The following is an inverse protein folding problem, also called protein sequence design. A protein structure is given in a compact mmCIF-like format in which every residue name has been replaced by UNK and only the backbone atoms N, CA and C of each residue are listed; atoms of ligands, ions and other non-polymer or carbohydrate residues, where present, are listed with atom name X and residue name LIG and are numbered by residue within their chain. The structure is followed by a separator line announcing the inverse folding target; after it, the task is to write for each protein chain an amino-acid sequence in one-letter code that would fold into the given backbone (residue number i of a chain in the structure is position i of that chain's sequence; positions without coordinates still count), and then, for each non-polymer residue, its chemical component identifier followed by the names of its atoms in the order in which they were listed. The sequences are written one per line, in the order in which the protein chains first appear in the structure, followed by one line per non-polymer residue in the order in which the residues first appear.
data_IF_903284714095
#
_entry.id   IF_903284714095
#
_cell.length_a   1.000
_cell.length_b   1.000
_cell.length_c   1.000
_cell.angle_alpha   90.00
_cell.angle_beta   90.00
_cell.angle_gamma   90.00
#
_symmetry.space_group_name_H-M   'P 1'
#
loop_
_entity.id
_entity.type
_entity.pdbx_description
1 polymer ?
#
# COMPACT_ATOMS: atom_id res chain seq x y z
N UNK A 1 -6.61 19.54 -9.28
CA UNK A 1 -6.03 18.41 -8.33
C UNK A 1 -6.21 17.36 -9.05
N UNK A 2 -5.91 16.51 -9.49
CA UNK A 2 -6.28 15.07 -10.26
C UNK A 2 -6.19 13.96 -9.26
N UNK A 3 -7.33 13.29 -9.50
CA UNK A 3 -7.44 12.12 -8.73
C UNK A 3 -7.69 10.98 -9.58
N UNK A 4 -7.11 9.98 -9.22
CA UNK A 4 -7.49 8.46 -10.26
C UNK A 4 -7.61 7.49 -9.59
N UNK A 5 -7.98 6.44 -9.82
CA UNK A 5 -8.55 5.21 -9.14
C UNK A 5 -7.39 4.47 -9.95
N UNK A 6 -6.30 3.53 -9.52
CA UNK A 6 -5.68 2.63 -10.17
C UNK A 6 -6.29 1.45 -10.49
N UNK A 7 -6.12 1.16 -11.57
CA UNK A 7 -6.22 -0.25 -11.82
C UNK A 7 -6.65 -1.38 -10.95
N UNK A 8 -7.73 -2.02 -10.82
CA UNK A 8 -8.28 -3.08 -10.49
C UNK A 8 -8.99 -2.26 -8.77
N UNK A 9 -8.73 -1.03 -8.48
CA UNK A 9 -9.00 -0.06 -7.13
C UNK A 9 -11.04 0.86 -8.16
N UNK A 10 -11.17 0.77 -6.68
CA UNK A 10 -12.12 2.62 -7.08
C UNK A 10 -13.06 2.02 -8.48
N UNK A 11 -13.66 3.05 -8.97
CA UNK A 11 -14.24 2.46 -10.32
C UNK A 11 -13.44 2.14 -11.29
N UNK A 12 -11.86 1.86 -10.89
CA UNK A 12 -11.92 1.17 -12.07
C UNK A 12 -11.90 -0.03 -12.67
N UNK A 13 -11.75 -0.32 -14.37
CA UNK A 13 -12.02 -1.72 -14.29
C UNK A 13 -11.07 -2.73 -13.52
N UNK A 14 -11.55 -4.09 -13.45
CA UNK A 14 -10.67 -5.33 -13.19
C UNK A 14 -10.17 -6.30 -14.16
N UNK A 15 -9.76 -6.08 -15.15
CA UNK A 15 -9.69 -6.90 -15.78
C UNK A 15 -8.42 -8.37 -15.36
N UNK A 16 -9.35 -9.25 -16.01
CA UNK A 16 -8.37 -10.22 -16.03
C UNK A 16 -7.14 -10.64 -16.81
N UNK A 17 -5.52 -11.04 -15.89
CA UNK A 17 -4.59 -11.14 -16.91
C UNK A 17 -3.86 -9.59 -17.29
N UNK A 18 -4.31 -8.90 -16.26
CA UNK A 18 -3.89 -7.48 -16.15
C UNK A 18 -2.65 -7.94 -15.24
N UNK A 19 -1.40 -7.07 -15.57
CA UNK A 19 -0.58 -6.98 -14.46
C UNK A 19 -0.89 -5.96 -13.07
N UNK A 20 -1.31 -6.50 -12.08
CA UNK A 20 -1.72 -5.64 -10.42
C UNK A 20 -0.51 -5.08 -10.04
N UNK A 21 1.07 -5.35 -10.46
CA UNK A 21 2.47 -4.93 -10.13
C UNK A 21 2.16 -3.09 -10.00
N UNK A 22 2.99 -2.81 -8.53
CA UNK A 22 2.90 -1.53 -8.70
C UNK A 22 3.78 -0.94 -9.25
N UNK A 23 4.73 -1.82 -10.02
CA UNK A 23 5.60 -1.24 -11.27
C UNK A 23 4.83 -0.30 -12.10
N UNK A 24 3.60 -1.67 -12.85
CA UNK A 24 3.11 -1.39 -13.65
C UNK A 24 1.88 0.03 -13.28
N UNK A 25 0.98 -0.07 -12.42
CA UNK A 25 0.54 1.29 -11.51
C UNK A 25 1.45 2.41 -12.22
N UNK A 26 2.85 2.26 -11.78
CA UNK A 26 3.52 4.13 -11.74
C UNK A 26 3.87 4.35 -13.67
N UNK A 27 3.91 3.09 -14.35
CA UNK A 27 3.57 3.05 -15.78
C UNK A 27 2.74 3.67 -16.10
N UNK A 28 1.66 3.45 -16.11
CA UNK A 28 0.43 3.22 -15.99
C UNK A 28 -0.36 5.29 -15.74
N UNK A 29 -0.16 5.55 -14.42
CA UNK A 29 -0.46 6.99 -14.11
C UNK A 29 0.76 7.94 -14.64
N UNK A 30 1.44 7.51 -15.46
CA UNK A 30 2.40 8.48 -16.41
C UNK A 30 1.54 8.38 -17.96
N UNK A 31 1.05 7.25 -18.33
CA UNK A 31 0.13 7.13 -19.77
C UNK A 31 -0.89 8.25 -19.03
N UNK A 32 -1.12 8.21 -18.04
CA UNK A 32 -2.83 8.91 -17.48
C UNK A 32 -2.66 10.50 -17.65
N UNK A 33 -1.21 10.68 -16.98
CA UNK A 33 -1.09 12.15 -16.67
C UNK A 33 -0.63 12.87 -18.42
N UNK A 34 -0.18 11.88 -19.10
CA UNK A 34 0.03 11.98 -20.89
C UNK A 34 -1.51 12.38 -21.49
N UNK A 35 -2.33 10.88 -21.50
CA UNK A 35 -3.70 11.33 -21.84
C UNK A 35 -4.23 12.51 -21.37
N UNK A 36 -4.27 12.94 -20.31
CA UNK A 36 -4.75 14.28 -19.88
C UNK A 36 -4.14 15.21 -19.95
N UNK A 37 -2.91 15.47 -20.96
CA UNK A 37 -2.34 16.61 -20.87
C UNK A 37 -1.69 17.48 -20.09
N UNK A 38 -0.95 16.78 -19.30
CA UNK A 38 -0.89 17.24 -17.58
C UNK A 38 0.53 17.54 -18.25
N UNK A 39 1.27 18.49 -18.59
CA UNK A 39 2.98 18.88 -18.92
C UNK A 39 3.72 18.45 -17.55
N UNK A 40 3.26 19.22 -16.60
CA UNK A 40 3.83 19.20 -15.08
C UNK A 40 3.24 19.04 -13.70
N UNK A 41 3.68 18.47 -12.73
CA UNK A 41 2.31 18.36 -11.63
C UNK A 41 3.78 17.93 -10.23
N UNK A 42 3.13 17.98 -8.99
CA UNK A 42 3.59 17.54 -7.60
C UNK A 42 2.65 16.22 -7.56
N UNK A 43 3.37 14.99 -7.16
CA UNK A 43 2.88 14.05 -6.74
C UNK A 43 2.78 13.61 -5.55
N UNK A 44 1.74 13.18 -4.99
CA UNK A 44 1.46 12.76 -3.93
C UNK A 44 1.29 11.46 -3.33
N UNK A 45 2.15 10.37 -2.88
CA UNK A 45 2.06 8.95 -2.75
C UNK A 45 1.63 8.83 -1.12
N UNK A 46 0.49 7.55 -1.04
CA UNK A 46 0.07 7.39 0.00
C UNK A 46 0.20 5.74 0.41
N UNK A 47 0.81 5.12 1.49
CA UNK A 47 0.65 3.66 2.00
C UNK A 47 1.09 3.12 0.71
N UNK A 48 0.33 2.03 -0.04
CA UNK A 48 1.12 1.71 -1.33
C UNK A 48 1.21 2.78 -2.27
N UNK A 49 0.63 3.36 -2.47
CA UNK A 49 0.53 4.54 -3.69
C UNK A 49 1.88 5.77 -3.64
N UNK A 50 2.52 5.30 -2.37
CA UNK A 50 4.46 5.48 -2.07
C UNK A 50 5.06 4.53 -2.98
N UNK A 51 4.86 3.17 -3.21
CA UNK A 51 5.58 2.31 -4.12
C UNK A 51 5.42 2.84 -5.75
N UNK A 52 4.08 3.41 -5.93
CA UNK A 52 3.97 3.50 -7.24
C UNK A 52 4.19 4.82 -7.48
N UNK A 53 4.30 6.29 -6.47
CA UNK A 53 5.15 7.44 -6.52
C UNK A 53 6.74 7.35 -7.12
N UNK A 54 7.08 6.84 -6.33
CA UNK A 54 8.72 6.17 -6.49
C UNK A 54 8.75 5.33 -7.89
N UNK A 55 8.19 4.92 -7.91
CA UNK A 55 8.66 4.35 -9.58
C UNK A 55 7.82 5.67 -10.51
N UNK A 56 7.31 6.15 -10.38
CA UNK A 56 7.01 7.47 -10.92
C UNK A 56 8.25 8.34 -11.26
N UNK A 57 8.94 8.74 -10.27
CA UNK A 57 10.26 9.18 -9.68
C UNK A 57 11.64 8.36 -10.45
N UNK A 58 11.46 7.17 -10.42
CA UNK A 58 12.47 6.92 -11.48
C UNK A 58 12.24 6.55 -12.64
N UNK A 59 10.96 6.45 -13.53
CA UNK A 59 10.87 6.91 -14.49
C UNK A 59 11.12 8.06 -15.16
N UNK A 60 10.83 9.16 -13.91
CA UNK A 60 11.01 10.84 -14.36
C UNK A 60 12.18 10.73 -14.35
N UNK A 61 13.62 10.22 -13.56
CA UNK A 61 15.26 10.41 -13.80
C UNK A 61 14.86 9.87 -15.11
N UNK A 62 14.77 8.83 -15.64
CA UNK A 62 14.85 7.61 -16.87
C UNK A 62 14.33 8.52 -18.24
N UNK A 63 13.72 9.65 -17.68
CA UNK A 63 13.35 10.37 -19.35
C UNK A 63 11.56 10.03 -19.63
N UNK A 64 11.21 8.95 -19.06
CA UNK A 64 10.05 8.14 -19.52
C UNK A 64 8.56 8.06 -18.19
N UNK A 65 8.58 9.32 -17.91
CA UNK A 65 7.30 8.95 -17.18
C UNK A 65 6.09 10.07 -18.04
N UNK A 66 7.00 11.25 -18.93
CA UNK A 66 6.02 11.66 -19.73
C UNK A 66 5.41 12.56 -19.21
N UNK A 67 6.13 13.27 -17.83
CA UNK A 67 5.74 15.00 -17.38
C UNK A 67 6.65 14.97 -16.81
N UNK A 68 6.87 16.32 -16.46
CA UNK A 68 7.88 16.74 -15.69
C UNK A 68 6.68 16.69 -13.96
N UNK A 69 8.08 16.24 -13.06
CA UNK A 69 7.29 16.10 -11.61
C UNK A 69 8.10 17.00 -10.76
N UNK A 70 7.84 17.87 -10.84
CA UNK A 70 8.28 19.03 -9.62
C UNK A 70 8.48 18.84 -8.30
N UNK A 71 7.81 18.30 -7.45
CA UNK A 71 8.12 17.59 -6.16
C UNK A 71 7.10 16.14 -6.53
N UNK A 72 7.80 15.70 -5.01
CA UNK A 72 7.01 14.32 -4.54
C UNK A 72 7.12 14.53 -2.71
N UNK A 73 5.80 13.87 -2.53
CA UNK A 73 5.19 14.25 -1.14
C UNK A 73 4.97 12.48 -1.11
N UNK A 74 5.61 11.71 0.40
CA UNK A 74 5.17 10.62 0.63
C UNK A 74 4.79 10.61 2.15
N UNK A 75 4.10 9.58 1.65
CA UNK A 75 2.86 9.51 3.14
C UNK A 75 3.03 8.09 3.92
N UNK A 76 3.32 8.23 4.56
CA UNK A 76 2.45 6.71 5.39
C UNK A 76 2.97 5.02 4.37
N UNK A 77 4.00 5.14 4.07
CA UNK A 77 4.26 3.97 3.04
C UNK A 77 5.72 3.24 3.28
N UNK A 78 5.74 2.10 2.98
CA UNK A 78 6.97 1.09 3.51
C UNK A 78 8.04 0.76 2.14
N UNK A 79 8.28 2.28 2.16
CA UNK A 79 9.76 1.91 0.94
C UNK A 79 10.70 2.18 2.37
N UNK A 80 11.03 2.34 3.13
CA UNK A 80 12.39 2.18 4.91
C UNK A 80 11.37 1.23 5.36
N UNK A 81 11.51 0.33 4.62
CA UNK A 81 10.69 -1.63 5.65
C UNK A 81 12.50 -1.73 6.44
N UNK A 82 13.66 -1.85 6.00
CA UNK A 82 14.74 -1.91 6.90
C UNK A 82 15.09 -1.03 8.07
N UNK A 83 14.29 0.22 8.56
CA UNK A 83 14.03 1.45 9.26
C UNK A 83 12.96 0.57 10.06
N UNK A 84 12.24 -0.18 9.51
CA UNK A 84 10.80 -0.54 10.17
C UNK A 84 11.11 -1.27 11.54
N UNK A 85 10.37 -1.60 12.92
CA UNK A 85 10.53 -1.94 13.78
C UNK A 85 9.67 -3.00 13.82
N UNK A 86 9.85 -4.15 12.65
CA UNK A 86 8.68 -5.28 12.47
C UNK A 86 9.41 -6.13 13.22
N UNK A 87 7.93 -7.07 13.55
CA UNK A 87 7.67 -7.59 14.85
C UNK A 87 8.25 -9.42 14.55
N UNK A 88 8.19 -9.82 15.28
CA UNK A 88 8.72 -11.66 15.17
C UNK A 88 7.53 -12.25 14.21
N UNK A 89 5.92 -11.92 14.52
CA UNK A 89 5.03 -12.46 13.93
C UNK A 89 5.24 -11.65 12.36
N UNK A 90 5.20 -10.36 12.47
CA UNK A 90 5.12 -9.93 10.65
C UNK A 90 6.23 -10.63 9.88
N UNK A 91 7.78 -10.80 10.16
CA UNK A 91 8.41 -11.85 9.75
C UNK A 91 8.28 -13.48 9.40
N UNK A 92 7.90 -13.73 10.44
CA UNK A 92 7.22 -15.20 9.95
C UNK A 92 6.38 -14.73 9.04
N UNK A 93 5.11 -13.87 9.18
CA UNK A 93 4.37 -14.25 7.80
C UNK A 93 4.77 -13.75 6.44
N UNK A 94 6.50 -13.04 6.39
CA UNK A 94 6.74 -13.49 5.03
C UNK A 94 6.93 -14.30 4.57
N UNK A 95 7.23 -15.80 4.97
CA UNK A 95 7.52 -16.70 4.31
C UNK A 95 6.36 -17.94 4.79
N UNK A 96 6.35 -18.77 3.63
CA UNK A 96 5.06 -19.84 3.43
C UNK A 96 4.75 -21.09 4.63
N UNK A 97 5.68 -21.03 5.27
CA UNK A 97 5.76 -22.01 6.23
C UNK A 97 5.66 -20.72 7.49
N UNK A 98 5.57 -19.99 7.37
CA UNK A 98 5.06 -19.01 8.52
C UNK A 98 4.17 -18.27 8.48
N UNK A 99 3.86 -18.54 7.67
CA UNK A 99 2.16 -18.22 7.05
C UNK A 99 1.10 -19.32 7.30
N UNK A 100 1.43 -20.67 6.75
CA UNK A 100 0.35 -22.03 7.27
C UNK A 100 0.77 -21.72 8.65
N UNK A 101 1.61 -21.83 9.38
CA UNK A 101 2.01 -22.14 10.51
C UNK A 101 0.54 -20.95 11.45
N UNK A 102 0.59 -19.98 10.87
CA UNK A 102 -0.14 -18.95 11.65
C UNK A 102 -1.55 -19.21 11.13
N UNK A 103 -1.92 -19.69 10.26
CA UNK A 103 -3.26 -19.88 9.61
C UNK A 103 -3.79 -21.26 10.61
N UNK A 104 -3.22 -22.03 10.75
CA UNK A 104 -3.11 -23.51 11.10
C UNK A 104 -3.30 -23.25 13.34
N UNK A 105 -3.24 -22.03 13.59
CA UNK A 105 -3.24 -21.71 14.88
C UNK A 105 -4.04 -20.01 15.35
N UNK A 106 -4.91 -20.06 13.95
CA UNK A 106 -5.22 -18.83 14.02
C UNK A 106 -6.62 -18.65 15.14
N UNK A 107 -6.33 -17.79 16.08
CA UNK A 107 -7.77 -17.36 17.06
C UNK A 107 -7.88 -16.13 16.85
N UNK A 108 -9.09 -15.63 16.62
CA UNK A 108 -9.65 -14.04 16.23
C UNK A 108 -9.50 -13.55 17.52
N UNK A 109 -9.85 -13.97 18.94
CA UNK A 109 -9.90 -13.26 20.14
C UNK A 109 -8.56 -12.99 20.51
N UNK A 110 -7.58 -13.93 20.17
CA UNK A 110 -6.22 -13.95 20.49
C UNK A 110 -5.31 -12.90 19.40
N UNK A 111 -5.81 -12.74 18.49
CA UNK A 111 -5.43 -12.00 17.50
C UNK A 111 -5.48 -10.41 17.71
N UNK A 112 -6.70 -10.64 18.41
CA UNK A 112 -7.43 -9.29 18.10
C UNK A 112 -7.13 -8.36 19.54
N UNK A 113 -6.64 -9.19 20.68
CA UNK A 113 -5.42 -8.75 21.78
C UNK A 113 -4.66 -8.69 21.88
N UNK A 114 -3.85 -9.11 20.89
CA UNK A 114 -2.50 -8.58 19.96
C UNK A 114 -2.33 -7.35 19.41
N UNK A 115 -3.68 -7.50 18.68
CA UNK A 115 -3.70 -5.67 18.17
C UNK A 115 -3.31 -4.75 19.09
N UNK A 116 -3.40 -4.65 20.23
CA UNK A 116 -3.62 -3.43 20.81
C UNK A 116 -2.61 -2.59 20.65
N UNK A 117 -1.12 -3.34 20.89
CA UNK A 117 -0.27 -2.64 20.86
C UNK A 117 -0.14 -1.75 19.22
N UNK A 118 -0.86 -1.56 18.67
CA UNK A 118 -0.93 -0.74 17.59
C UNK A 118 -2.07 0.32 18.00
N UNK A 119 -2.70 0.17 18.72
CA UNK A 119 -3.43 1.88 19.22
C UNK A 119 -2.53 2.72 19.43
N UNK A 120 -3.03 3.71 19.72
CA UNK A 120 -2.19 5.17 20.55
C UNK A 120 -2.40 4.84 22.03
N UNK A 121 -3.73 4.68 22.23
CA UNK A 121 -4.32 4.15 23.59
C UNK A 121 -5.30 3.09 23.36
N UNK A 122 -4.84 2.19 24.03
CA UNK A 122 -5.59 0.58 23.74
C UNK A 122 -6.50 0.72 24.77
N UNK A 123 -6.63 1.37 25.76
CA UNK A 123 -7.68 1.73 26.90
C UNK A 123 -8.71 2.71 26.39
N UNK A 124 -8.89 3.24 25.29
CA UNK A 124 -9.82 3.98 24.99
C UNK A 124 -10.42 3.59 23.37
N UNK A 125 -10.09 2.22 22.46
CA UNK A 125 -10.31 1.79 21.57
C UNK A 125 -11.65 0.53 21.72
N UNK A 126 -12.47 1.10 21.54
CA UNK A 126 -13.84 0.41 21.78
C UNK A 126 -13.42 -1.31 21.05
N UNK A 127 -13.84 -2.25 22.29
CA UNK A 127 -13.74 -3.94 21.52
C UNK A 127 -14.22 -3.74 20.25
N UNK A 128 -15.31 -3.49 19.53
CA UNK A 128 -15.71 -3.91 18.62
C UNK A 128 -14.68 -3.50 17.38
N UNK A 129 -13.45 -2.28 17.67
CA UNK A 129 -12.97 -1.63 16.77
C UNK A 129 -11.37 -2.55 16.47
N UNK A 130 -11.28 -3.29 17.67
CA UNK A 130 -10.22 -4.38 18.04
C UNK A 130 -10.81 -5.59 17.75
N UNK A 131 -11.72 -5.73 17.46
CA UNK A 131 -12.16 -7.58 17.22
C UNK A 131 -12.38 -7.16 15.45
N UNK A 132 -12.71 -5.95 15.07
CA UNK A 132 -13.34 -6.02 13.79
C UNK A 132 -11.61 -6.37 13.09
N UNK A 133 -10.84 -5.99 13.03
CA UNK A 133 -9.49 -6.50 12.10
C UNK A 133 -9.71 -7.64 12.19
N UNK A 134 -9.23 -8.34 13.46
CA UNK A 134 -9.48 -10.06 13.77
C UNK A 134 -10.15 -10.64 12.86
N UNK A 135 -11.56 -10.17 12.53
CA UNK A 135 -12.48 -10.74 12.29
C UNK A 135 -12.50 -10.95 10.37
N UNK A 136 -11.86 -9.92 10.03
CA UNK A 136 -11.95 -9.93 8.39
C UNK A 136 -11.12 -10.80 7.88
N UNK A 137 -10.42 -11.38 8.91
CA UNK A 137 -9.13 -12.52 8.69
C UNK A 137 -9.29 -14.07 8.74
N UNK A 138 -10.62 -14.06 9.54
CA UNK A 138 -11.86 -15.18 9.93
C UNK A 138 -12.59 -16.02 8.75
#
# INVERSE_FOLDING_TARGET
MTLFDQLGFGFSDKPAGASYSLLDQGRRAGELARALDIPRALVVGHDMGLTVAIEMLCRHEAGELGFTMDRLVLCNGSHLVELAHVTQLQKDLMTDEGAAAFVAGFDPERFALGLRFVWADPSRTPEVDIRAIAYWMA
#
